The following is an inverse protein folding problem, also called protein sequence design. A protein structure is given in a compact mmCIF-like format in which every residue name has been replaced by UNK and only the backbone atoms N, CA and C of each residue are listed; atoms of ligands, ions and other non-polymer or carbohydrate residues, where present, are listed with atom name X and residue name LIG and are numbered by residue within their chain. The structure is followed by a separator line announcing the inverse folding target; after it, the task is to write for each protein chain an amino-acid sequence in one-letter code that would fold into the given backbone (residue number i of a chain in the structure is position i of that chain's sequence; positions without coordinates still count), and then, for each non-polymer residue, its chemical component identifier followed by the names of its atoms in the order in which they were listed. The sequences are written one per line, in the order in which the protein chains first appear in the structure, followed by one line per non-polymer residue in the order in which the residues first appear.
data_IF_951507908943
#
_entry.id   IF_951507908943
#
_cell.length_a   1.000
_cell.length_b   1.000
_cell.length_c   1.000
_cell.angle_alpha   90.00
_cell.angle_beta   90.00
_cell.angle_gamma   90.00
#
_symmetry.space_group_name_H-M   'P 1'
#
loop_
_entity.id
_entity.type
_entity.pdbx_description
1 polymer ?
#
# COMPACT_ATOMS: atom_id res chain seq x y z
N UNK A 1 -7.07 -13.38 -19.95
CA UNK A 1 -6.54 -12.60 -18.59
C UNK A 1 -7.49 -12.09 -18.56
N UNK A 2 -8.55 -12.32 -16.85
CA UNK A 2 -8.86 -11.17 -15.86
C UNK A 2 -8.14 -10.06 -15.55
N UNK A 3 -8.80 -8.95 -16.08
CA UNK A 3 -7.99 -7.30 -15.80
C UNK A 3 -7.30 -7.26 -14.07
N UNK A 4 -8.32 -8.19 -13.24
CA UNK A 4 -7.74 -8.70 -12.22
C UNK A 4 -6.70 -8.92 -12.02
N UNK A 5 -6.17 -10.06 -12.49
CA UNK A 5 -4.49 -10.68 -12.87
C UNK A 5 -3.51 -10.11 -12.99
N UNK A 6 -3.77 -8.80 -14.32
CA UNK A 6 -3.45 -8.13 -14.99
C UNK A 6 -2.67 -6.88 -13.97
N UNK A 7 -3.29 -6.51 -13.01
CA UNK A 7 -3.03 -5.38 -12.27
C UNK A 7 -2.45 -5.71 -10.89
N UNK A 8 -2.65 -7.65 -10.48
CA UNK A 8 -2.51 -8.15 -9.37
C UNK A 8 -3.30 -7.83 -8.72
N UNK A 9 -4.77 -7.14 -8.88
CA UNK A 9 -5.40 -6.82 -7.52
C UNK A 9 -6.09 -7.55 -6.78
N UNK A 10 -5.78 -7.18 -5.37
CA UNK A 10 -6.21 -7.38 -4.40
C UNK A 10 -6.70 -7.49 -3.29
N UNK A 11 -7.55 -7.27 -2.03
CA UNK A 11 -7.89 -6.87 -1.00
C UNK A 11 -6.36 -7.18 0.45
N UNK A 12 -5.97 -6.29 1.28
CA UNK A 12 -4.78 -6.79 2.29
C UNK A 12 -5.14 -7.99 3.02
N UNK A 13 -5.97 -8.30 3.00
CA UNK A 13 -6.22 -9.82 3.43
C UNK A 13 -7.87 -10.20 2.94
N UNK A 14 -8.20 -11.49 3.09
CA UNK A 14 -9.32 -12.20 2.75
C UNK A 14 -10.62 -11.41 3.21
N UNK A 15 -10.33 -10.80 4.59
CA UNK A 15 -12.02 -10.03 5.10
C UNK A 15 -11.73 -8.66 5.30
N UNK A 16 -10.39 -7.84 4.23
CA UNK A 16 -10.46 -6.97 4.32
C UNK A 16 -11.20 -5.68 3.12
N UNK A 17 -12.53 -4.92 3.73
CA UNK A 17 -13.17 -4.38 2.73
C UNK A 17 -13.20 -3.00 1.79
N UNK A 18 -11.69 -2.62 2.70
CA UNK A 18 -11.20 -1.06 2.32
C UNK A 18 -9.81 -0.94 1.68
N UNK A 19 -8.71 -1.56 2.24
CA UNK A 19 -7.61 -1.60 1.51
C UNK A 19 -7.31 -2.34 0.72
N UNK A 20 -6.87 -2.15 -0.33
CA UNK A 20 -7.02 -3.09 -1.57
C UNK A 20 -4.98 -2.50 -2.14
N UNK A 21 -4.36 -3.80 -2.74
CA UNK A 21 -3.11 -3.53 -3.36
C UNK A 21 -3.14 -3.75 -4.74
N UNK A 22 -2.62 -3.82 -5.83
CA UNK A 22 -1.98 -3.26 -7.17
C UNK A 22 -0.64 -3.22 -7.37
N UNK A 23 -0.88 -3.40 -8.68
CA UNK A 23 0.40 -2.68 -9.64
C UNK A 23 -0.24 -1.84 -10.35
N UNK A 24 1.12 -1.19 -11.14
CA UNK A 24 1.25 -0.03 -11.44
C UNK A 24 0.23 -0.15 -13.30
N UNK A 25 -0.23 1.29 -13.79
CA UNK A 25 -0.66 1.11 -14.82
C UNK A 25 -0.01 0.99 -15.97
N UNK A 26 -0.04 0.51 -17.31
CA UNK A 26 1.27 0.99 -18.08
C UNK A 26 1.33 2.53 -18.38
N UNK A 27 2.67 2.63 -19.43
CA UNK A 27 3.10 3.69 -19.51
C UNK A 27 2.25 4.80 -20.07
N UNK A 28 1.31 4.67 -21.15
CA UNK A 28 0.29 5.09 -22.18
C UNK A 28 -0.49 5.36 -21.43
N UNK A 29 -0.94 7.18 -21.91
CA UNK A 29 -2.23 7.66 -21.65
C UNK A 29 -3.39 7.03 -21.44
N UNK A 30 -4.10 6.18 -22.44
CA UNK A 30 -4.79 5.02 -22.45
C UNK A 30 -4.59 3.66 -21.29
N UNK A 31 -3.32 3.35 -21.08
CA UNK A 31 -3.21 2.33 -20.49
C UNK A 31 -3.37 2.77 -19.41
N UNK A 32 -3.28 4.20 -18.41
CA UNK A 32 -3.83 5.35 -17.28
C UNK A 32 -4.72 5.07 -17.18
N UNK A 33 -5.87 5.71 -18.18
CA UNK A 33 -7.30 5.92 -18.12
C UNK A 33 -7.98 4.42 -17.40
N UNK A 34 -7.76 3.29 -18.75
CA UNK A 34 -7.96 1.57 -18.11
C UNK A 34 -7.73 1.38 -16.86
N UNK A 35 -6.70 1.66 -16.12
CA UNK A 35 -6.17 1.26 -15.00
C UNK A 35 -7.12 1.89 -14.01
N UNK A 36 -7.79 3.29 -14.19
CA UNK A 36 -8.71 4.27 -13.97
C UNK A 36 -10.18 3.27 -13.22
N UNK A 37 -10.36 3.57 -14.75
CA UNK A 37 -11.79 2.86 -15.11
C UNK A 37 -11.86 1.73 -14.20
N UNK A 38 -10.41 0.57 -14.74
CA UNK A 38 -10.79 -0.59 -14.02
C UNK A 38 -10.86 -0.70 -12.39
N UNK A 39 -10.19 0.42 -11.65
CA UNK A 39 -10.28 0.91 -10.35
C UNK A 39 -11.58 0.79 -10.13
N UNK A 40 -12.05 1.93 -10.63
CA UNK A 40 -13.60 2.79 -10.35
C UNK A 40 -14.51 1.43 -10.23
N UNK A 41 -14.75 0.44 -11.14
CA UNK A 41 -15.47 -0.53 -11.58
C UNK A 41 -15.18 -1.34 -10.16
N UNK A 42 -13.96 -1.38 -9.07
CA UNK A 42 -13.91 -2.27 -8.13
C UNK A 42 -14.66 -1.20 -7.01
N UNK A 43 -15.17 -0.06 -7.40
CA UNK A 43 -15.46 0.50 -6.17
C UNK A 43 -14.49 0.93 -5.33
N UNK A 44 -13.07 1.50 -6.46
CA UNK A 44 -12.04 2.21 -5.70
C UNK A 44 -11.93 4.00 -5.81
N UNK A 45 -12.35 4.77 -4.62
CA UNK A 45 -12.29 6.14 -4.26
C UNK A 45 -11.41 6.62 -4.10
N UNK A 46 -10.08 5.97 -3.17
CA UNK A 46 -8.65 6.61 -3.33
C UNK A 46 -7.66 5.84 -3.69
N UNK A 47 -6.54 6.65 -4.06
CA UNK A 47 -5.06 6.02 -4.47
C UNK A 47 -4.05 6.17 -3.70
N UNK A 48 -3.27 5.39 -3.43
CA UNK A 48 -1.92 5.71 -2.43
C UNK A 48 -0.97 4.97 -3.33
N UNK A 49 -0.09 5.94 -3.77
CA UNK A 49 0.82 6.18 -5.06
C UNK A 49 2.10 5.89 -4.31
N UNK A 50 2.73 4.71 -4.53
CA UNK A 50 4.04 4.69 -3.78
C UNK A 50 5.67 4.44 -4.68
N UNK A 51 5.08 5.10 -6.19
CA UNK A 51 5.85 4.88 -7.38
C UNK A 51 6.88 6.39 -6.78
N UNK A 52 8.51 6.33 -6.90
CA UNK A 52 9.51 7.56 -7.03
C UNK A 52 9.08 8.86 -7.89
N UNK A 53 9.76 9.59 -7.76
CA UNK A 53 9.61 10.61 -8.93
C UNK A 53 10.27 9.73 -10.40
N UNK A 54 11.36 9.38 -10.13
CA UNK A 54 12.16 8.70 -11.22
C UNK A 54 10.85 7.79 -11.97
N UNK A 55 10.72 6.75 -11.86
CA UNK A 55 9.48 5.92 -11.73
C UNK A 55 8.09 6.90 -12.77
N UNK A 56 7.89 8.46 -11.89
CA UNK A 56 6.89 8.93 -12.80
C UNK A 56 7.07 10.05 -13.91
N UNK A 57 8.25 9.69 -14.22
CA UNK A 57 9.26 10.51 -15.26
C UNK A 57 8.95 9.61 -16.78
N UNK A 58 8.39 8.47 -16.14
CA UNK A 58 7.76 7.45 -17.11
C UNK A 58 6.83 7.51 -17.77
N UNK A 59 5.79 8.80 -16.73
CA UNK A 59 4.37 8.68 -17.60
C UNK A 59 4.29 10.02 -17.78
N UNK A 60 3.29 10.84 -18.72
CA UNK A 60 2.87 12.12 -19.46
C UNK A 60 2.55 12.82 -17.94
N UNK A 61 1.75 12.31 -17.29
CA UNK A 61 1.23 13.53 -15.71
C UNK A 61 0.45 12.56 -14.82
N UNK A 62 0.78 10.79 -14.58
CA UNK A 62 0.33 9.90 -13.99
C UNK A 62 -0.05 10.70 -12.44
N UNK A 63 0.27 11.66 -11.88
CA UNK A 63 -0.29 12.04 -10.24
C UNK A 63 -1.99 12.93 -10.86
N UNK A 64 -1.78 13.91 -12.03
CA UNK A 64 -2.72 14.52 -12.01
C UNK A 64 -3.94 13.81 -12.66
N UNK A 65 -3.51 12.81 -13.78
CA UNK A 65 -4.45 11.81 -14.02
C UNK A 65 -5.34 11.21 -12.96
N UNK A 66 -4.71 10.30 -11.81
CA UNK A 66 -4.92 10.11 -10.45
C UNK A 66 -6.01 11.46 -10.29
N UNK A 67 -6.02 12.19 -9.63
CA UNK A 67 -6.21 13.58 -9.34
C UNK A 67 -7.53 14.07 -9.97
N UNK A 68 -7.77 13.78 -11.35
CA UNK A 68 -8.42 14.04 -12.36
C UNK A 68 -10.03 13.01 -12.01
N UNK A 69 -9.62 11.52 -12.20
CA UNK A 69 -10.33 9.95 -11.92
C UNK A 69 -10.48 10.05 -10.50
N UNK A 70 -9.74 10.55 -9.57
CA UNK A 70 -10.38 10.52 -7.82
C UNK A 70 -10.96 11.19 -7.09
N UNK A 71 -10.24 12.73 -7.21
CA UNK A 71 -10.36 13.94 -7.00
C UNK A 71 -9.05 14.21 -5.96
N UNK A 72 -8.91 15.16 -5.60
CA UNK A 72 -7.83 16.08 -5.43
C UNK A 72 -7.02 15.61 -3.76
N UNK A 73 -8.18 15.55 -3.17
CA UNK A 73 -8.19 14.80 -2.01
C UNK A 73 -8.00 13.61 -1.50
N UNK A 74 -8.21 12.47 -2.48
CA UNK A 74 -8.54 11.20 -2.61
C UNK A 74 -7.12 10.58 -3.25
N UNK A 75 -6.16 11.40 -3.46
CA UNK A 75 -4.93 10.78 -3.93
C UNK A 75 -3.91 11.14 -2.98
N UNK A 76 -2.95 10.11 -2.39
CA UNK A 76 -1.61 10.20 -1.63
C UNK A 76 -0.69 9.98 -2.56
N UNK A 77 0.61 10.86 -2.14
CA UNK A 77 1.70 9.98 -3.41
C UNK A 77 3.01 9.87 -1.79
N UNK A 78 3.01 8.93 -1.95
CA UNK A 78 4.00 8.68 -0.54
C UNK A 78 5.53 7.63 -1.37
N UNK A 79 6.46 8.52 -1.80
CA UNK A 79 7.75 7.60 -2.65
C UNK A 79 8.35 6.56 -1.83
N UNK A 80 8.39 5.32 -2.47
CA UNK A 80 9.26 4.00 -1.64
C UNK A 80 10.33 3.89 -2.68
N UNK A 81 11.67 4.03 -2.33
CA UNK A 81 12.77 3.22 -3.39
C UNK A 81 12.08 1.55 -3.50
N UNK A 82 12.58 1.28 -4.64
CA UNK A 82 12.51 0.00 -5.23
C UNK A 82 13.46 -0.81 -4.34
N UNK A 83 12.48 -2.08 -3.36
CA UNK A 83 13.45 -2.88 -2.33
C UNK A 83 13.50 -2.24 -1.32
N UNK A 84 12.70 -1.13 -0.97
CA UNK A 84 13.59 -0.70 0.55
C UNK A 84 12.46 -0.90 1.14
N UNK A 85 11.66 -0.86 2.47
CA UNK A 85 10.80 0.01 3.03
C UNK A 85 10.60 1.24 3.25
N UNK A 86 9.59 1.48 3.11
CA UNK A 86 8.94 2.85 3.57
C UNK A 86 9.35 3.44 5.30
N UNK A 87 9.77 5.23 4.95
CA UNK A 87 10.71 5.23 6.40
C UNK A 87 9.43 5.64 7.36
N UNK A 88 9.88 5.08 8.69
CA UNK A 88 8.90 4.86 9.67
C UNK A 88 7.99 6.51 10.07
N UNK A 89 8.63 7.81 9.93
CA UNK A 89 7.89 9.28 9.72
C UNK A 89 6.99 8.70 8.38
N UNK A 90 7.09 8.82 7.30
CA UNK A 90 6.43 8.54 6.30
C UNK A 90 5.06 7.52 6.40
N UNK A 91 5.25 6.55 6.91
CA UNK A 91 4.23 5.18 7.21
C UNK A 91 3.17 5.83 8.29
N UNK A 92 3.58 7.02 9.35
CA UNK A 92 3.21 7.39 10.44
C UNK A 92 2.46 8.26 10.08
N UNK A 93 2.47 9.32 9.39
CA UNK A 93 2.17 10.27 9.53
C UNK A 93 1.84 11.50 7.81
N UNK A 94 1.92 10.12 7.38
CA UNK A 94 1.22 10.24 5.43
C UNK A 94 0.65 8.89 5.24
N UNK A 95 1.15 7.88 5.35
CA UNK A 95 0.44 6.46 4.64
C UNK A 95 -0.77 6.30 5.42
N UNK A 96 -0.41 5.78 6.94
CA UNK A 96 -1.52 5.03 7.73
C UNK A 96 -2.57 6.09 7.92
N UNK A 97 -2.14 7.87 7.98
CA UNK A 97 -3.68 8.30 8.19
C UNK A 97 -4.35 8.24 6.94
N UNK A 98 -3.63 8.50 5.46
CA UNK A 98 -4.32 8.24 4.54
C UNK A 98 -5.22 6.67 4.00
N UNK A 99 -5.19 6.06 4.82
CA UNK A 99 -5.58 4.60 5.15
C UNK A 99 -7.01 4.55 5.96
N UNK A 100 -6.16 5.94 7.17
CA UNK A 100 -7.25 5.43 8.06
C UNK A 100 -8.57 6.79 7.83
N UNK A 101 -7.97 7.36 6.78
CA UNK A 101 -9.19 9.02 6.49
C UNK A 101 -10.08 7.77 5.59
N UNK A 102 -9.58 6.82 4.31
CA UNK A 102 -10.85 6.22 3.76
C UNK A 102 -11.44 4.92 4.50
N UNK A 103 -11.12 4.06 5.54
CA UNK A 103 -11.38 3.57 6.63
C UNK A 103 -13.02 4.01 6.99
N UNK A 104 -12.74 5.10 7.60
CA UNK A 104 -13.47 5.61 8.40
C UNK A 104 -14.32 7.02 7.36
N UNK A 105 -14.72 6.90 5.97
CA UNK A 105 -15.11 7.32 5.55
C UNK A 105 -15.79 6.30 4.67
N UNK A 106 -15.58 4.86 4.78
CA UNK A 106 -15.80 3.68 4.54
C UNK A 106 -15.42 3.65 2.50
N UNK A 107 -14.74 4.40 2.11
CA UNK A 107 -14.09 4.62 1.37
C UNK A 107 -12.75 3.17 0.54
N UNK A 108 -13.37 2.86 -0.26
CA UNK A 108 -11.96 1.44 -0.91
C UNK A 108 -10.84 2.48 -1.34
N UNK A 109 -9.66 2.14 -0.88
CA UNK A 109 -8.64 2.97 -1.25
C UNK A 109 -7.19 1.70 -2.18
N UNK A 110 -6.83 1.65 -2.93
CA UNK A 110 -5.66 0.84 -3.42
C UNK A 110 -4.37 1.73 -3.30
N UNK A 111 -3.10 0.67 -2.91
CA UNK A 111 -2.30 1.13 -2.62
C UNK A 111 -1.28 0.35 -3.59
N UNK A 112 -0.68 1.30 -4.66
CA UNK A 112 0.00 0.54 -5.44
C UNK A 112 1.95 0.89 -5.98
N UNK A 113 2.47 0.13 -6.10
CA UNK A 113 3.73 0.57 -7.03
C UNK A 113 3.89 -0.34 -7.74
N UNK A 114 5.03 -0.13 -8.45
CA UNK A 114 5.71 -0.75 -9.69
C UNK A 114 5.04 -2.10 -9.74
N UNK A 115 5.46 -3.21 -9.14
CA UNK A 115 5.20 -4.45 -9.37
C UNK A 115 4.00 -5.19 -8.55
N UNK A 116 3.57 -3.78 -7.94
CA UNK A 116 2.14 -4.15 -6.56
C UNK A 116 2.48 -5.63 -5.91
N UNK A 117 3.84 -6.08 -5.34
CA UNK A 117 4.05 -7.10 -5.13
C UNK A 117 4.85 -6.45 -2.93
N UNK A 118 6.14 -5.89 -3.26
CA UNK A 118 6.87 -5.64 -2.11
C UNK A 118 6.52 -4.64 -1.03
N UNK A 119 6.42 -3.54 -1.87
CA UNK A 119 6.01 -2.39 -1.48
C UNK A 119 4.84 -1.92 -1.27
N UNK A 120 3.97 -2.31 -1.99
CA UNK A 120 2.33 -2.42 -0.84
C UNK A 120 2.70 -3.63 -0.79
N UNK A 121 2.56 -4.69 -0.46
CA UNK A 121 3.02 -5.79 0.73
C UNK A 121 2.73 -5.81 2.21
N UNK A 122 3.97 -5.06 2.13
CA UNK A 122 4.97 -4.05 3.65
C UNK A 122 4.01 -3.33 3.94
N UNK A 123 3.42 -2.64 3.09
CA UNK A 123 2.12 -1.40 3.35
C UNK A 123 0.58 -2.10 3.91
N UNK A 124 0.29 -2.90 3.11
CA UNK A 124 -0.79 -3.58 3.15
C UNK A 124 -0.80 -4.41 5.20
N UNK A 125 0.55 -4.93 5.17
CA UNK A 125 0.93 -5.54 6.01
C UNK A 125 0.97 -4.30 7.68
N UNK A 126 1.45 -3.06 7.77
CA UNK A 126 1.23 -2.18 8.54
C UNK A 126 0.20 -1.91 8.59
N UNK A 127 -1.20 -1.65 7.73
CA UNK A 127 -2.46 -1.58 8.31
C UNK A 127 -2.92 -2.74 8.92
N UNK A 128 -2.98 -3.60 8.68
CA UNK A 128 -3.69 -4.47 9.10
C UNK A 128 -3.29 -4.39 10.47
N UNK A 129 -1.64 -4.33 10.48
CA UNK A 129 -1.75 -4.25 12.37
C UNK A 129 -1.97 -2.91 13.03
N UNK A 130 -2.15 -1.79 12.49
CA UNK A 130 -2.43 -0.23 12.43
C UNK A 130 -4.09 -0.50 12.77
N UNK A 131 -4.75 -0.64 11.71
CA UNK A 131 -5.82 -0.44 11.94
C UNK A 131 -7.26 -1.73 11.95
N UNK A 132 -6.56 -3.09 11.76
CA UNK A 132 -7.59 -4.40 12.19
C UNK A 132 -6.53 -5.22 13.61
N UNK A 133 -5.81 -4.33 14.12
CA UNK A 133 -5.14 -5.44 15.28
C UNK A 133 -4.40 -6.74 15.07
N UNK A 134 -4.07 -6.96 13.86
CA UNK A 134 -3.33 -8.08 13.68
C UNK A 134 -1.69 -8.17 14.10
N UNK A 135 -1.62 -9.02 14.62
CA UNK A 135 0.20 -9.49 15.37
C UNK A 135 0.81 -9.55 13.90
N UNK A 136 2.10 -8.98 14.13
CA UNK A 136 3.17 -8.50 12.65
C UNK A 136 3.30 -10.04 11.75
N UNK A 137 3.41 -11.22 12.68
CA UNK A 137 3.32 -12.63 12.19
C UNK A 137 1.83 -12.76 10.88
N UNK A 138 0.67 -12.44 11.33
CA UNK A 138 -1.00 -12.53 11.08
C UNK A 138 -0.89 -11.40 9.52
N UNK A 139 -0.40 -10.32 10.06
CA UNK A 139 -0.74 -9.46 8.89
C UNK A 139 0.80 -9.83 7.65
N UNK A 140 1.63 -9.85 7.96
CA UNK A 140 2.36 -10.76 7.32
C UNK A 140 2.11 -12.13 6.07
N UNK A 141 1.26 -12.92 7.22
CA UNK A 141 0.87 -14.16 6.32
C UNK A 141 -0.45 -13.65 5.76
N UNK A 142 -1.30 -13.08 6.33
CA UNK A 142 -2.74 -12.53 5.15
C UNK A 142 -2.30 -12.10 4.30
N UNK A 143 -1.38 -11.20 3.99
CA UNK A 143 -0.98 -10.59 3.16
C UNK A 143 -0.29 -11.19 1.86
N UNK A 144 0.22 -12.18 2.30
CA UNK A 144 0.71 -13.46 1.43
C UNK A 144 -0.02 -14.06 0.81
N UNK A 145 -1.20 -14.16 1.05
CA UNK A 145 -2.43 -15.41 1.04
C UNK A 145 -2.98 -14.47 -0.66
N UNK A 146 -2.74 -13.19 -0.32
CA UNK A 146 -3.09 -12.03 -1.63
C UNK A 146 -2.39 -11.66 -2.73
N UNK A 147 -1.23 -12.90 -2.44
CA UNK A 147 -0.18 -12.96 -3.47
C UNK A 147 0.53 -11.80 -3.53
N UNK A 148 0.61 -10.76 -2.58
CA UNK A 148 1.76 -9.87 -2.18
C UNK A 148 2.88 -10.27 -0.91
N UNK A 149 3.77 -9.76 -1.10
CA UNK A 149 5.33 -10.41 -0.45
C UNK A 149 5.91 -9.32 0.15
N UNK A 150 5.82 -9.42 1.46
CA UNK A 150 6.33 -8.08 2.72
C UNK A 150 7.52 -8.18 3.02
N UNK A 151 8.26 -9.84 2.49
CA UNK A 151 9.22 -9.63 2.45
C UNK A 151 10.26 -9.71 1.20
N UNK A 152 9.53 -9.05 0.21
CA UNK A 152 10.44 -8.63 -0.85
C UNK A 152 11.86 -8.41 -0.62
N UNK A 153 11.74 -6.65 -0.26
CA UNK A 153 13.07 -6.34 0.19
C UNK A 153 13.80 -7.00 1.51
N UNK A 154 13.70 -7.52 2.10
CA UNK A 154 14.48 -9.02 2.67
C UNK A 154 15.35 -9.78 1.84
N UNK A 155 14.21 -10.11 0.87
CA UNK A 155 14.95 -11.35 -0.60
C UNK A 155 15.97 -10.41 -0.85
N UNK A 156 15.42 -9.72 -1.64
CA UNK A 156 16.58 -8.32 -2.42
C UNK A 156 17.94 -8.52 -1.78
N UNK A 157 18.06 -8.28 -0.36
CA UNK A 157 18.71 -7.73 0.76
C UNK A 157 20.42 -8.15 0.40
N UNK A 158 20.38 -9.88 0.10
CA UNK A 158 21.58 -9.96 -0.22
C UNK A 158 22.24 -9.32 -1.47
N UNK A 159 21.13 -9.20 -2.73
CA UNK A 159 21.87 -8.73 -3.77
C UNK A 159 22.13 -6.94 -3.71
N UNK A 160 21.99 -6.65 -2.64
CA UNK A 160 21.59 -5.30 -2.83
C UNK A 160 23.25 -4.68 -1.36
N UNK A 161 23.81 -5.63 -1.40
CA UNK A 161 24.68 -5.79 0.03
C UNK A 161 24.77 -5.97 1.15
N UNK A 162 22.93 -5.94 1.33
CA UNK A 162 22.43 -5.80 2.71
C UNK A 162 22.19 -7.12 3.44
N UNK A 163 22.17 -6.79 4.51
CA UNK A 163 22.39 -8.52 5.69
C UNK A 163 20.27 -8.64 5.97
N UNK A 164 20.26 -9.88 5.50
CA UNK A 164 18.83 -10.32 5.13
C UNK A 164 18.11 -10.35 6.97
N UNK A 165 18.69 -10.40 7.65
CA UNK A 165 18.50 -10.62 8.85
C UNK A 165 18.15 -9.23 9.57
N UNK A 166 18.80 -8.23 9.31
CA UNK A 166 18.89 -6.54 9.33
C UNK A 166 18.10 -6.22 9.26
N UNK A 167 17.30 -6.65 7.74
CA UNK A 167 16.17 -6.13 7.15
C UNK A 167 14.79 -6.72 7.45
N UNK A 168 14.79 -8.14 7.50
CA UNK A 168 14.05 -8.65 8.37
C UNK A 168 13.44 -8.26 9.77
N UNK A 169 14.69 -7.81 10.46
CA UNK A 169 14.15 -7.47 11.85
C UNK A 169 13.79 -5.67 11.59
N UNK A 170 13.98 -5.03 10.32
CA UNK A 170 13.64 -3.60 10.39
C UNK A 170 12.04 -3.97 9.87
N UNK A 171 12.09 -4.70 8.85
CA UNK A 171 10.39 -4.82 8.78
C UNK A 171 9.60 -5.19 10.15
N UNK A 172 9.89 -6.20 11.09
CA UNK A 172 9.23 -6.04 12.11
C UNK A 172 9.24 -4.96 13.05
N UNK A 173 9.94 -4.43 12.90
CA UNK A 173 9.97 -3.07 13.95
C UNK A 173 9.49 -2.33 13.44
N UNK A 174 9.26 -1.78 12.19
CA UNK A 174 8.22 -1.21 11.00
C UNK A 174 7.00 -1.62 11.14
N UNK A 175 6.36 -2.86 11.44
CA UNK A 175 5.37 -3.14 11.76
C UNK A 175 4.84 -3.35 13.00
N UNK A 176 5.88 -3.26 14.39
CA UNK A 176 5.45 -3.03 15.44
C UNK A 176 5.02 -1.09 16.16
N UNK A 177 5.95 -0.97 15.55
CA UNK A 177 5.63 1.05 15.23
C UNK A 177 4.33 1.01 14.85
N UNK A 178 3.68 0.39 14.32
CA UNK A 178 2.59 0.98 13.71
C UNK A 178 1.11 0.28 14.13
N UNK A 179 1.40 -0.41 15.11
CA UNK A 179 0.32 -0.38 16.64
C UNK A 179 -0.22 1.10 17.24
N UNK A 180 -1.38 1.27 16.87
CA UNK A 180 -1.78 1.98 17.98
C UNK A 180 -1.55 2.18 19.53
N UNK A 181 -1.33 3.63 19.79
CA UNK A 181 -0.43 3.84 21.18
C UNK A 181 -1.81 3.65 21.98
N UNK A 182 -1.52 2.72 23.08
CA UNK A 182 -2.12 2.37 24.05
C UNK A 182 -3.24 3.64 24.71
N UNK A 183 -2.80 4.69 24.42
CA UNK A 183 -3.62 6.39 24.62
C UNK A 183 -4.79 6.42 23.72
N UNK A 184 -4.24 5.68 22.73
CA UNK A 184 -5.47 6.10 21.10
C UNK A 184 -6.53 4.94 21.34
N UNK A 185 -6.41 4.26 22.03
CA UNK A 185 -7.21 2.74 22.44
C UNK A 185 -8.12 2.92 23.12
N UNK A 186 -8.07 4.12 24.04
CA UNK A 186 -9.06 4.15 25.32
C UNK A 186 -10.10 4.64 24.99
N UNK A 187 -10.01 6.26 23.49
CA UNK A 187 -10.82 6.73 23.51
C UNK A 187 -12.15 6.49 22.49
N UNK A 188 -11.68 5.26 21.94
CA UNK A 188 -12.40 4.45 21.10
C UNK A 188 -13.24 3.44 21.62
N UNK A 189 -13.33 3.56 23.05
CA UNK A 189 -13.80 2.52 23.65
C UNK A 189 -15.28 3.36 24.83
N UNK A 190 -15.53 4.46 24.40
CA UNK A 190 -16.03 5.46 25.05
C UNK A 190 -17.47 5.89 24.26
N UNK A 191 -17.73 4.97 23.72
CA UNK A 191 -19.33 5.50 22.89
C UNK A 191 -20.22 3.93 22.96
#
# INVERSE_FOLDING_TARGET
MLQKDMYKFAAASENEPIVFGSAQPGYGDEQVNQWIEFMQSQDIKRVCCLLTEFQLIRYSNLLEGYRQGFGIDRVCWAPIQDFNFVKPHVLMHQILPCLAAADQSQEKVVVHCSGGVGRTGHILAAWLVAGRGFSNNAAIAAVKQTGKNPYEAVIAAPFKGRNPWRSAAALNTLLTASKPSLSEAIDHSSF
#
